data_IF_967185434142
#
_entry.id   IF_967185434142
#
_cell.length_a   1.000
_cell.length_b   1.000
_cell.length_c   1.000
_cell.angle_alpha   90.00
_cell.angle_beta   90.00
_cell.angle_gamma   90.00
#
_symmetry.space_group_name_H-M   'P 1'
#
loop_
_entity.id
_entity.type
_entity.pdbx_description
1 polymer ?
#
# COMPACT_ATOMS: atom_id res chain seq x y z
N UNK A 1 -0.48 6.01 -11.69
CA UNK A 1 -1.62 5.69 -10.54
C UNK A 1 -3.41 5.86 -11.68
N UNK A 2 -3.56 6.85 -12.29
CA UNK A 2 -5.03 6.84 -12.70
C UNK A 2 -5.22 5.89 -13.96
N UNK A 3 -4.33 5.46 -14.35
CA UNK A 3 -4.46 4.61 -15.96
C UNK A 3 -4.90 2.69 -15.28
N UNK A 4 -3.82 2.62 -13.82
CA UNK A 4 -4.17 1.62 -13.41
C UNK A 4 -5.67 1.11 -12.76
N UNK A 5 -5.87 2.38 -12.31
CA UNK A 5 -7.27 2.66 -11.47
C UNK A 5 -8.41 2.58 -12.24
N UNK A 6 -8.09 3.09 -13.45
CA UNK A 6 -9.56 3.09 -14.15
C UNK A 6 -9.59 1.47 -15.09
N UNK A 7 -7.92 1.32 -15.35
CA UNK A 7 -8.00 -0.53 -15.45
C UNK A 7 -8.58 -1.73 -14.34
N UNK A 8 -8.26 -1.55 -13.61
CA UNK A 8 -8.56 -2.30 -12.57
C UNK A 8 -10.64 -2.03 -11.88
N UNK A 9 -11.12 -0.52 -12.28
CA UNK A 9 -12.14 -0.36 -12.16
C UNK A 9 -13.13 -0.88 -13.72
N UNK A 10 -12.75 -1.18 -15.03
CA UNK A 10 -13.13 -1.40 -15.95
C UNK A 10 -13.08 -2.87 -15.69
N UNK A 11 -12.23 -3.62 -15.25
CA UNK A 11 -12.17 -5.13 -14.95
C UNK A 11 -13.13 -5.85 -14.11
N UNK A 12 -13.29 -4.86 -13.12
CA UNK A 12 -14.14 -5.37 -12.02
C UNK A 12 -15.79 -5.38 -12.52
N UNK A 13 -15.87 -3.70 -13.02
CA UNK A 13 -17.24 -3.48 -13.96
C UNK A 13 -17.82 -4.65 -14.88
N UNK A 14 -16.99 -4.82 -15.20
CA UNK A 14 -16.94 -6.51 -16.53
C UNK A 14 -17.39 -7.18 -15.65
N UNK A 15 -16.73 -7.60 -15.03
CA UNK A 15 -17.13 -9.46 -14.11
C UNK A 15 -18.48 -8.96 -13.29
N UNK A 16 -18.81 -7.78 -12.92
CA UNK A 16 -20.07 -7.38 -12.86
C UNK A 16 -21.56 -7.72 -13.23
N UNK A 17 -20.97 -7.16 -14.85
CA UNK A 17 -22.08 -7.54 -15.87
C UNK A 17 -22.07 -8.95 -15.99
N UNK A 18 -21.29 -10.05 -15.91
CA UNK A 18 -21.39 -11.45 -16.08
C UNK A 18 -22.02 -11.96 -15.09
N UNK A 19 -22.34 -11.59 -13.63
CA UNK A 19 -22.76 -11.76 -12.16
C UNK A 19 -21.76 -12.67 -11.92
N UNK A 20 -20.28 -12.35 -12.29
CA UNK A 20 -18.91 -13.37 -11.97
C UNK A 20 -18.24 -12.54 -10.67
N UNK A 21 -18.53 -11.27 -9.97
CA UNK A 21 -17.92 -10.21 -9.12
C UNK A 21 -17.43 -10.64 -8.13
N UNK A 22 -18.38 -12.17 -7.35
CA UNK A 22 -17.67 -12.19 -6.17
C UNK A 22 -16.19 -13.29 -6.94
N UNK A 23 -16.24 -14.32 -7.35
CA UNK A 23 -15.11 -14.85 -7.93
C UNK A 23 -13.90 -14.31 -7.93
N UNK A 24 -14.30 -13.43 -8.65
CA UNK A 24 -13.31 -12.02 -9.76
C UNK A 24 -12.45 -11.37 -8.51
N UNK A 25 -13.54 -10.94 -7.90
CA UNK A 25 -13.23 -10.15 -6.86
C UNK A 25 -11.83 -10.83 -5.77
N UNK A 26 -12.51 -12.09 -5.24
CA UNK A 26 -11.78 -12.86 -4.29
C UNK A 26 -10.27 -13.43 -4.54
N UNK A 27 -9.80 -13.69 -6.15
CA UNK A 27 -9.01 -13.74 -6.78
C UNK A 27 -8.38 -12.81 -7.35
N UNK A 28 -8.43 -11.89 -7.44
CA UNK A 28 -7.79 -10.26 -7.50
C UNK A 28 -7.47 -9.84 -6.22
N UNK A 29 -8.01 -9.56 -4.57
CA UNK A 29 -7.51 -8.90 -3.86
C UNK A 29 -6.92 -9.83 -2.97
N UNK A 30 -6.67 -11.13 -3.15
CA UNK A 30 -5.90 -12.04 -2.92
C UNK A 30 -4.43 -11.80 -2.35
N UNK A 31 -4.05 -10.83 -3.34
CA UNK A 31 -2.39 -10.11 -3.81
C UNK A 31 -3.01 -8.37 -4.18
N UNK A 32 -3.44 -8.44 -4.44
CA UNK A 32 -3.95 -6.77 -4.55
C UNK A 32 -4.46 -5.89 -3.49
N UNK A 33 -4.94 -6.56 -2.79
CA UNK A 33 -5.11 -5.87 -1.21
C UNK A 33 -3.45 -5.15 -0.85
N UNK A 34 -2.77 -5.87 -1.02
CA UNK A 34 -1.22 -5.46 -0.28
C UNK A 34 -0.75 -4.33 -1.78
N UNK A 35 -0.88 -5.44 -3.13
CA UNK A 35 -0.63 -3.90 -4.08
C UNK A 35 -0.58 -2.85 -4.08
N UNK A 36 -2.14 -2.77 -4.46
CA UNK A 36 -2.84 -1.33 -4.68
C UNK A 36 -2.96 -0.34 -3.10
N UNK A 37 -2.53 -1.18 -2.06
CA UNK A 37 -2.55 0.32 -0.56
C UNK A 37 -0.66 0.05 -0.98
N UNK A 38 0.09 -0.78 -1.75
CA UNK A 38 1.66 -0.18 -1.47
C UNK A 38 2.38 0.64 -2.46
N UNK A 39 1.24 0.66 -3.84
CA UNK A 39 1.23 1.77 -5.00
C UNK A 39 0.97 3.17 -4.14
N UNK A 40 -0.41 3.15 -3.61
CA UNK A 40 -0.95 4.42 -2.94
C UNK A 40 0.22 4.68 -2.09
N UNK A 41 0.92 4.25 -0.87
CA UNK A 41 1.99 4.43 -0.39
C UNK A 41 2.76 5.54 -0.97
N UNK A 42 3.79 4.39 -2.33
CA UNK A 42 4.58 4.57 -2.48
C UNK A 42 4.05 6.23 -3.93
N UNK A 43 2.72 6.36 -4.11
CA UNK A 43 2.57 7.40 -4.43
C UNK A 43 2.52 8.94 -3.34
N UNK A 44 2.68 8.78 -2.15
CA UNK A 44 2.40 9.39 -0.80
C UNK A 44 3.82 9.47 -0.38
N UNK A 45 4.26 8.63 -1.05
CA UNK A 45 5.76 9.05 -0.98
C UNK A 45 6.54 10.35 -1.81
N UNK A 46 5.93 9.76 -3.26
CA UNK A 46 6.10 11.28 -3.88
C UNK A 46 6.05 12.37 -3.99
N UNK A 47 4.32 12.65 -3.15
CA UNK A 47 3.81 13.60 -2.76
C UNK A 47 4.96 14.61 -1.71
N UNK A 48 5.29 13.57 -0.57
CA UNK A 48 6.63 13.86 0.43
C UNK A 48 7.83 14.56 0.19
N UNK A 49 8.40 13.82 -1.40
CA UNK A 49 9.00 14.37 -2.27
C UNK A 49 8.96 15.67 -3.37
N UNK A 50 7.76 16.09 -3.41
CA UNK A 50 7.59 16.96 -4.46
C UNK A 50 7.06 18.49 -3.19
N UNK A 51 6.89 17.78 -2.03
CA UNK A 51 6.34 18.92 -0.98
C UNK A 51 8.12 19.60 -0.68
N UNK A 52 9.23 19.05 -0.20
CA UNK A 52 9.87 19.80 0.03
C UNK A 52 10.69 20.03 -1.34
N UNK A 53 10.69 19.58 -2.46
CA UNK A 53 10.99 20.96 -3.92
C UNK A 53 9.85 21.85 -3.85
N UNK A 54 8.59 21.98 -3.35
CA UNK A 54 7.62 23.10 -3.53
C UNK A 54 7.74 24.09 -2.45
N UNK A 55 8.04 23.37 -1.51
CA UNK A 55 7.83 24.61 -0.17
C UNK A 55 9.02 24.01 0.75
N UNK A 56 9.88 24.47 0.57
CA UNK A 56 11.26 24.33 0.93
C UNK A 56 11.49 24.77 2.88
N UNK A 57 10.17 25.81 2.95
CA UNK A 57 10.13 26.64 4.33
C UNK A 57 11.67 27.47 4.58
N UNK A 58 12.41 27.47 5.03
CA UNK A 58 13.68 28.15 5.66
C UNK A 58 15.00 27.73 5.04
N UNK A 59 14.91 26.47 4.11
CA UNK A 59 16.17 25.80 3.89
C UNK A 59 16.26 26.08 2.57
N UNK A 60 17.49 26.47 1.99
CA UNK A 60 17.44 25.92 0.09
C UNK A 60 17.17 24.79 -0.69
N UNK A 61 16.39 25.01 -1.75
CA UNK A 61 15.25 24.32 -2.51
C UNK A 61 16.15 22.78 -2.67
N UNK A 62 17.49 23.13 -2.65
CA UNK A 62 18.72 21.44 -3.15
C UNK A 62 18.68 20.62 -1.53
N UNK A 63 18.62 21.67 -0.18
CA UNK A 63 18.86 20.52 0.83
C UNK A 63 17.29 20.33 1.55
N UNK A 64 16.15 21.53 1.05
CA UNK A 64 15.09 20.65 1.41
C UNK A 64 14.78 19.80 0.73
N UNK A 65 14.67 19.96 -0.82
CA UNK A 65 14.91 18.32 -2.08
C UNK A 65 15.55 17.31 -1.41
N UNK A 66 16.70 17.28 -0.83
CA UNK A 66 17.66 16.13 -0.32
C UNK A 66 16.80 15.56 1.08
N UNK A 67 16.94 16.08 1.73
CA UNK A 67 15.97 16.17 3.09
C UNK A 67 14.75 15.15 2.72
N UNK A 68 13.68 15.83 1.87
CA UNK A 68 12.04 14.78 1.24
C UNK A 68 12.68 13.74 0.46
N UNK A 69 13.49 13.32 -0.14
CA UNK A 69 14.01 12.41 -1.18
C UNK A 69 14.16 11.55 -0.07
N UNK A 70 15.41 11.47 1.19
CA UNK A 70 15.36 10.97 2.05
C UNK A 70 14.43 10.34 2.63
N UNK A 71 13.28 11.12 3.33
CA UNK A 71 11.96 10.85 3.40
C UNK A 71 11.51 9.79 2.92
N UNK A 72 10.96 10.15 1.62
CA UNK A 72 10.14 9.43 0.53
C UNK A 72 10.98 8.14 0.12
N UNK A 73 12.12 8.34 0.18
CA UNK A 73 13.02 6.81 0.17
C UNK A 73 12.99 5.93 0.78
N UNK A 74 13.04 6.23 2.35
CA UNK A 74 12.68 5.20 3.30
C UNK A 74 11.19 5.02 3.18
N UNK A 75 10.21 5.90 2.74
CA UNK A 75 8.71 5.12 2.66
C UNK A 75 8.73 4.43 1.55
N UNK A 76 9.37 4.47 0.41
CA UNK A 76 9.47 3.54 -0.93
C UNK A 76 10.29 2.43 -0.34
N UNK A 77 11.42 2.38 0.07
CA UNK A 77 11.63 1.31 0.27
C UNK A 77 11.09 0.17 1.53
N UNK A 78 10.55 0.57 2.44
CA UNK A 78 9.32 0.11 3.72
C UNK A 78 8.23 -0.85 2.63
N UNK A 79 8.02 -0.58 0.99
CA UNK A 79 6.98 -1.56 0.26
C UNK A 79 7.43 -2.68 -0.54
N UNK A 80 8.92 -2.53 -0.44
CA UNK A 80 9.95 -3.64 -1.26
C UNK A 80 9.62 -5.40 -0.64
N UNK A 81 9.42 -5.41 0.85
CA UNK A 81 9.02 -6.60 1.57
C UNK A 81 7.11 -6.84 0.85
N UNK A 82 6.68 -6.06 1.12
CA UNK A 82 4.70 -6.11 0.71
C UNK A 82 4.71 -6.58 -0.64
N UNK A 83 5.81 -5.88 -1.47
CA UNK A 83 5.48 -6.53 -3.11
C UNK A 83 6.41 -8.14 -3.43
N UNK A 84 7.26 -8.20 -2.35
CA UNK A 84 7.47 -9.94 -2.35
C UNK A 84 6.61 -10.79 -1.95
N UNK A 85 6.14 -10.22 -0.77
CA UNK A 85 4.54 -10.91 -0.49
C UNK A 85 3.61 -11.13 -1.21
N UNK A 86 3.29 -9.93 -2.05
CA UNK A 86 2.01 -9.98 -2.88
C UNK A 86 2.25 -10.45 -4.15
N UNK A 87 3.88 -11.05 -4.66
CA UNK A 87 4.03 -11.63 -5.65
C UNK A 87 4.01 -13.55 -5.42
N UNK A 88 4.26 -13.40 -3.76
CA UNK A 88 4.41 -14.82 -3.71
C UNK A 88 2.87 -15.23 -3.56
N UNK A 89 1.79 -14.29 -2.58
CA UNK A 89 0.54 -14.59 -2.91
C UNK A 89 -0.25 -14.67 -4.57
N UNK A 90 0.30 -14.18 -5.50
CA UNK A 90 0.16 -14.37 -6.78
C UNK A 90 0.55 -15.52 -7.11
N UNK A 91 1.71 -16.05 -7.05
CA UNK A 91 2.50 -17.00 -7.55
C UNK A 91 2.01 -18.42 -7.50
N UNK A 92 1.99 -18.48 -6.04
CA UNK A 92 1.53 -19.86 -5.26
C UNK A 92 -0.31 -19.96 -4.83
N UNK A 93 -1.01 -18.61 -4.19
CA UNK A 93 -1.91 -18.96 -3.45
C UNK A 93 -3.29 -18.89 -4.94
N UNK A 94 -3.07 -17.91 -6.00
CA UNK A 94 -3.91 -17.45 -6.75
C UNK A 94 -4.07 -18.55 -8.22
N UNK A 95 -3.24 -19.23 -7.95
CA UNK A 95 -3.29 -20.79 -8.98
C UNK A 95 -4.34 -21.47 -8.72
N UNK A 96 -4.60 -21.93 -7.13
CA UNK A 96 -5.40 -22.44 -6.54
C UNK A 96 -7.08 -22.05 -6.74
N UNK A 97 -7.51 -21.58 -8.21
CA UNK A 97 -9.15 -22.02 -8.45
C UNK A 97 -9.83 -22.68 -7.55
N UNK A 98 -9.44 -23.98 -6.67
CA UNK A 98 -10.55 -24.02 -5.77
C UNK A 98 -10.47 -24.02 -4.45
N UNK A 99 -10.19 -22.66 -3.92
CA UNK A 99 -9.81 -22.31 -2.44
C UNK A 99 -10.67 -21.89 -1.73
N UNK A 100 -10.96 -22.90 -0.72
CA UNK A 100 -12.40 -22.11 -0.18
C UNK A 100 -12.38 -20.72 0.24
N UNK A 101 -13.68 -20.21 0.14
CA UNK A 101 -14.31 -18.82 0.42
C UNK A 101 -13.61 -18.25 1.86
N UNK A 102 -13.61 -18.76 2.79
CA UNK A 102 -13.01 -18.59 4.16
C UNK A 102 -12.02 -18.34 4.50
N UNK A 103 -10.63 -18.90 3.58
CA UNK A 103 -9.67 -18.77 3.85
C UNK A 103 -8.91 -17.78 2.49
N UNK A 104 -9.82 -17.68 1.37
CA UNK A 104 -9.16 -16.30 0.54
C UNK A 104 -9.71 -15.43 1.44
N UNK A 105 -11.20 -15.31 2.43
CA UNK A 105 -11.41 -13.66 2.75
C UNK A 105 -10.54 -13.66 4.43
N UNK A 106 -9.93 -14.84 4.82
CA UNK A 106 -9.03 -14.88 6.33
C UNK A 106 -7.43 -14.02 5.37
N UNK A 107 -7.22 -14.38 4.17
CA UNK A 107 -6.08 -13.78 3.56
C UNK A 107 -6.11 -12.47 2.96
N UNK A 108 -7.36 -12.10 2.58
CA UNK A 108 -7.87 -10.72 2.65
C UNK A 108 -7.78 -9.82 3.36
N UNK A 109 -8.54 -10.38 4.92
CA UNK A 109 -8.42 -9.26 5.79
C UNK A 109 -6.66 -9.09 7.09
N UNK A 110 -6.27 -10.53 6.25
CA UNK A 110 -5.40 -10.34 7.16
C UNK A 110 -3.67 -9.86 6.87
N UNK A 111 -4.36 -9.37 5.51
CA UNK A 111 -2.96 -8.86 4.52
C UNK A 111 -3.81 -7.07 4.93
N UNK A 112 -5.11 -6.73 4.82
CA UNK A 112 -5.56 -5.54 5.33
C UNK A 112 -4.95 -4.88 6.67
N UNK A 113 -5.30 -5.74 7.20
CA UNK A 113 -4.92 -5.47 8.58
C UNK A 113 -3.70 -5.40 8.88
N UNK A 114 -2.79 -6.11 8.26
CA UNK A 114 -1.43 -5.70 8.57
C UNK A 114 -0.75 -4.58 7.63
N UNK A 115 -1.49 -4.23 6.83
CA UNK A 115 -1.14 -2.83 5.83
C UNK A 115 -1.36 -1.70 6.88
N UNK A 116 -2.58 -1.52 7.34
CA UNK A 116 -3.44 -0.72 8.37
C UNK A 116 -2.43 -0.27 9.64
N UNK A 117 -2.54 -1.65 10.05
CA UNK A 117 -1.10 -1.70 11.06
C UNK A 117 -0.02 -1.28 11.36
N UNK A 118 0.77 -1.63 10.33
CA UNK A 118 2.44 -1.29 9.86
C UNK A 118 2.12 0.29 9.31
N UNK A 119 1.49 1.00 8.83
CA UNK A 119 1.37 2.09 7.94
C UNK A 119 0.69 3.14 8.60
N UNK A 120 -0.24 3.24 9.48
CA UNK A 120 -1.47 3.91 10.21
C UNK A 120 -1.09 3.51 11.64
N UNK A 121 -1.24 2.67 11.99
CA UNK A 121 -0.97 2.38 13.76
C UNK A 121 -0.05 2.45 14.20
N UNK A 122 0.68 1.64 13.81
CA UNK A 122 2.43 1.19 14.29
C UNK A 122 2.97 3.05 14.47
N UNK A 123 3.05 4.13 12.76
CA UNK A 123 4.00 5.00 13.17
C UNK A 123 3.50 6.05 14.00
N UNK A 124 1.58 6.31 14.50
CA UNK A 124 0.63 6.84 15.15
C UNK A 124 1.47 6.17 17.42
N UNK A 125 1.26 5.22 17.26
CA UNK A 125 1.91 4.44 18.96
C UNK A 125 3.95 4.75 18.87
N UNK A 126 4.57 5.17 17.67
CA UNK A 126 5.58 5.02 17.74
C UNK A 126 6.08 6.77 17.95
N UNK A 127 5.18 7.83 16.92
CA UNK A 127 5.15 9.23 17.59
C UNK A 127 4.85 9.45 18.93
N UNK A 128 3.73 9.12 19.28
CA UNK A 128 3.28 9.15 20.77
C UNK A 128 3.98 8.61 21.96
N UNK A 129 4.93 7.61 21.80
CA UNK A 129 6.02 6.98 22.41
C UNK A 129 7.58 7.86 22.47
N UNK A 130 7.78 8.56 21.64
CA UNK A 130 9.38 9.07 21.25
C UNK A 130 8.59 10.62 21.97
N UNK A 131 7.37 11.29 21.97
CA UNK A 131 6.95 12.47 22.75
C UNK A 131 6.88 12.49 24.42
N UNK A 132 6.60 11.37 24.63
CA UNK A 132 6.36 11.33 26.00
C UNK A 132 8.07 10.68 26.47
N UNK A 133 8.57 10.23 25.94
CA UNK A 133 10.05 9.91 26.24
C UNK A 133 11.11 11.33 26.16
N UNK A 134 10.81 12.27 25.21
CA UNK A 134 11.31 13.26 25.22
C UNK A 134 10.40 14.72 26.14
N UNK A 135 9.84 14.27 26.82
CA UNK A 135 8.93 15.05 27.96
C UNK A 135 9.43 14.55 29.37
N UNK A 136 10.25 13.60 29.95
CA UNK A 136 10.72 13.21 30.81
C UNK A 136 11.94 13.69 31.30
#
# INVERSE_FOLDING_TARGET
>A
MMQNGIMLGSFLYFFYDKGLLWESSRTIWIHGTIEISVIIIAGCAGLVLGNGLLFPDTYSRLDSFKKSIKAGLKIMLSTVPFFIIAGFLEGFVTRHTEMPDWLAITIILASLTLIIYYYVIYPIKLTNQIKQDGNN
#
